data_IF_932060475432
#
_entry.id   IF_932060475432
#
_cell.length_a   1.000
_cell.length_b   1.000
_cell.length_c   1.000
_cell.angle_alpha   90.00
_cell.angle_beta   90.00
_cell.angle_gamma   90.00
#
_symmetry.space_group_name_H-M   'P 1'
#
loop_
_entity.id
_entity.type
_entity.pdbx_description
1 polymer ?
#
# COMPACT_ATOMS: atom_id res chain seq x y z
N UNK A 1 -5.99 16.54 29.06
CA UNK A 1 -4.98 16.67 27.47
C UNK A 1 -5.76 15.82 26.31
N UNK A 2 -6.02 16.93 25.77
CA UNK A 2 -6.96 16.10 24.33
C UNK A 2 -6.28 16.70 23.34
N UNK A 3 -4.58 16.56 23.12
CA UNK A 3 -4.00 17.38 22.34
C UNK A 3 -3.31 16.53 20.88
N UNK A 4 -3.96 15.02 20.76
CA UNK A 4 -3.84 14.69 19.06
C UNK A 4 -4.48 13.75 18.44
N UNK A 5 -5.67 14.56 18.39
CA UNK A 5 -6.59 13.45 17.43
C UNK A 5 -6.64 13.33 16.03
N UNK A 6 -5.59 14.11 15.37
CA UNK A 6 -5.52 13.71 13.81
C UNK A 6 -3.92 13.89 13.41
N UNK A 7 -2.73 13.11 14.84
CA UNK A 7 -2.24 12.63 13.90
C UNK A 7 -2.24 10.96 13.40
N UNK A 8 -1.04 11.15 12.48
CA UNK A 8 -1.47 9.65 11.44
C UNK A 8 -1.17 9.62 10.27
N UNK A 9 -2.02 8.47 9.66
CA UNK A 9 -2.16 8.27 8.34
C UNK A 9 -3.29 7.85 7.62
N UNK A 10 -4.04 8.20 7.24
CA UNK A 10 -5.11 7.52 6.15
C UNK A 10 -4.18 6.45 5.97
N UNK A 11 -4.66 4.89 5.47
CA UNK A 11 -3.78 4.02 4.82
C UNK A 11 -4.70 3.02 4.26
N UNK A 12 -4.12 2.53 3.08
CA UNK A 12 -4.71 1.24 2.26
C UNK A 12 -3.48 0.70 2.16
N UNK A 13 -3.80 -0.83 2.72
CA UNK A 13 -3.04 -1.92 1.68
C UNK A 13 -3.73 -2.98 0.94
N UNK A 14 -2.87 -3.07 -0.41
CA UNK A 14 -3.23 -4.05 -1.01
C UNK A 14 -2.41 -4.62 -1.65
N UNK A 15 -2.58 -5.40 -2.37
CA UNK A 15 -1.80 -6.16 -3.19
C UNK A 15 -2.69 -6.81 -4.55
N UNK A 16 -1.99 -6.18 -5.93
CA UNK A 16 -2.79 -6.29 -6.92
C UNK A 16 -1.96 -6.70 -8.46
N UNK A 17 -2.60 -7.02 -9.24
CA UNK A 17 -2.08 -6.82 -10.59
C UNK A 17 -1.36 -6.19 -11.10
N UNK A 18 -0.29 -6.27 -12.01
CA UNK A 18 0.08 -5.11 -12.99
C UNK A 18 -0.71 -4.14 -13.45
N UNK A 19 -1.53 -5.00 -14.16
CA UNK A 19 -2.54 -4.09 -15.21
C UNK A 19 -3.66 -3.66 -14.20
N UNK A 20 -4.14 -4.19 -13.20
CA UNK A 20 -5.18 -3.53 -11.98
C UNK A 20 -4.45 -2.34 -11.60
N UNK A 21 -3.02 -2.49 -11.36
CA UNK A 21 -2.25 -1.43 -10.65
C UNK A 21 -2.36 0.07 -12.12
N UNK A 22 -1.97 -0.45 -13.29
CA UNK A 22 -1.93 0.14 -14.16
C UNK A 22 -3.11 1.03 -14.43
N UNK A 23 -4.47 0.44 -14.34
CA UNK A 23 -5.57 1.15 -13.91
C UNK A 23 -6.04 2.40 -13.01
N UNK A 24 -5.41 2.00 -11.95
CA UNK A 24 -5.19 2.79 -10.80
C UNK A 24 -4.03 4.37 -11.29
N UNK A 25 -3.21 3.61 -11.86
CA UNK A 25 -1.98 4.90 -12.50
C UNK A 25 -3.05 5.88 -13.40
N UNK A 26 -3.53 5.20 -14.33
CA UNK A 26 -4.32 5.89 -15.34
C UNK A 26 -5.18 7.23 -14.57
N UNK A 27 -5.87 7.40 -13.01
CA UNK A 27 -6.28 8.43 -12.04
C UNK A 27 -5.18 9.36 -11.96
N UNK A 28 -4.13 9.53 -11.77
CA UNK A 28 -3.32 9.89 -11.51
C UNK A 28 -2.34 10.78 -12.71
N UNK A 29 -2.62 10.07 -13.91
CA UNK A 29 -2.75 10.39 -15.21
C UNK A 29 -3.31 12.21 -15.75
N UNK A 30 -4.51 12.37 -15.14
CA UNK A 30 -5.29 13.24 -14.86
C UNK A 30 -5.39 14.58 -14.16
N UNK A 31 -4.41 13.97 -13.26
CA UNK A 31 -3.69 14.84 -12.32
C UNK A 31 -2.79 15.67 -12.60
N UNK A 32 -2.15 14.87 -13.56
CA UNK A 32 -0.48 15.53 -13.82
C UNK A 32 -0.03 15.04 -12.77
N UNK A 33 0.09 13.88 -11.76
CA UNK A 33 0.64 13.70 -10.44
C UNK A 33 2.39 13.80 -11.00
N UNK A 34 2.93 13.78 -10.44
CA UNK A 34 4.73 13.45 -9.90
C UNK A 34 5.15 12.62 -9.12
N UNK A 35 5.40 11.46 -9.79
CA UNK A 35 6.26 10.77 -9.47
C UNK A 35 7.73 10.29 -8.60
N UNK A 36 8.16 10.70 -6.97
CA UNK A 36 9.64 10.68 -7.30
C UNK A 36 9.78 9.26 -6.50
N UNK A 37 11.10 9.10 -6.76
CA UNK A 37 11.58 7.72 -6.03
C UNK A 37 12.00 8.47 -4.35
N UNK A 38 11.76 7.57 -3.51
CA UNK A 38 12.66 8.15 -1.94
C UNK A 38 13.87 7.45 -1.91
N UNK A 39 14.47 8.03 -2.96
CA UNK A 39 16.16 8.08 -2.89
C UNK A 39 17.01 9.68 -2.10
N UNK A 40 17.98 9.60 -2.65
CA UNK A 40 18.60 11.06 -1.88
C UNK A 40 18.80 11.82 -3.09
N UNK A 41 18.43 11.37 -4.46
CA UNK A 41 18.10 12.08 -5.73
C UNK A 41 17.12 12.57 -6.02
N UNK A 42 15.90 11.96 -5.06
CA UNK A 42 14.49 11.96 -5.25
C UNK A 42 14.28 12.08 -6.61
N UNK A 43 14.55 10.76 -7.62
CA UNK A 43 14.52 10.70 -9.09
C UNK A 43 13.11 10.98 -9.30
N UNK A 44 13.08 11.91 -9.90
CA UNK A 44 11.50 12.08 -11.21
C UNK A 44 11.25 10.58 -12.37
N UNK A 45 10.78 10.22 -11.93
CA UNK A 45 9.72 9.20 -12.72
C UNK A 45 8.87 9.11 -13.47
N UNK A 46 8.62 8.99 -15.20
CA UNK A 46 7.11 8.72 -15.27
C UNK A 46 6.27 7.60 -14.93
N UNK A 47 5.38 7.65 -15.51
CA UNK A 47 4.29 6.95 -15.11
C UNK A 47 4.72 5.24 -15.41
N UNK A 48 5.25 4.98 -17.28
CA UNK A 48 5.74 3.72 -17.69
C UNK A 48 6.96 3.30 -16.64
N UNK A 49 7.82 3.80 -15.89
CA UNK A 49 8.86 3.53 -15.02
C UNK A 49 8.36 3.12 -13.57
N UNK A 50 6.90 3.89 -13.35
CA UNK A 50 6.59 3.61 -12.01
C UNK A 50 5.92 2.30 -12.83
N UNK A 51 5.12 1.95 -13.22
CA UNK A 51 4.53 0.99 -14.00
C UNK A 51 5.89 -0.63 -13.42
N UNK A 52 7.03 -0.21 -14.64
CA UNK A 52 7.55 -1.39 -14.85
C UNK A 52 8.24 -1.50 -13.42
N UNK A 53 8.42 -0.37 -12.07
CA UNK A 53 9.32 -0.88 -11.15
C UNK A 53 7.89 -1.88 -10.12
N UNK A 54 6.53 -1.40 -10.39
CA UNK A 54 5.41 -2.08 -9.66
C UNK A 54 5.27 -3.57 -10.42
N UNK A 55 5.40 -3.67 -11.26
CA UNK A 55 5.60 -4.88 -12.53
C UNK A 55 6.60 -6.09 -12.33
N UNK A 56 7.79 -5.12 -11.79
CA UNK A 56 9.06 -6.12 -11.39
C UNK A 56 8.76 -6.42 -9.67
N UNK A 57 8.41 -5.52 -8.70
CA UNK A 57 8.47 -6.35 -7.57
C UNK A 57 6.98 -7.17 -7.72
N UNK A 58 5.94 -6.79 -8.46
CA UNK A 58 4.91 -8.08 -8.74
C UNK A 58 5.42 -9.28 -8.65
N UNK A 59 6.20 -9.26 -9.39
CA UNK A 59 6.99 -10.77 -10.42
C UNK A 59 7.41 -11.48 -9.31
N UNK A 60 8.40 -10.50 -8.62
CA UNK A 60 9.24 -11.15 -7.54
C UNK A 60 8.31 -11.97 -6.66
N UNK A 61 6.91 -12.22 -6.22
CA UNK A 61 6.46 -12.90 -5.35
C UNK A 61 5.16 -14.00 -5.96
N UNK A 62 5.28 -13.50 -7.37
CA UNK A 62 4.43 -14.48 -7.97
C UNK A 62 5.04 -15.64 -9.03
N UNK A 63 6.52 -15.27 -8.79
CA UNK A 63 7.52 -16.09 -9.41
C UNK A 63 7.23 -17.64 -8.75
N UNK A 64 7.68 -18.86 -9.76
CA UNK A 64 7.28 -19.68 -8.76
C UNK A 64 8.65 -20.64 -8.22
N UNK A 65 9.69 -19.92 -8.24
CA UNK A 65 11.57 -20.12 -7.98
C UNK A 65 11.54 -18.39 -7.20
N UNK A 66 11.77 -18.54 -5.69
CA UNK A 66 12.58 -17.46 -5.57
C UNK A 66 13.54 -16.77 -6.31
N UNK A 67 13.56 -15.49 -6.95
CA UNK A 67 14.22 -14.77 -7.81
C UNK A 67 15.64 -14.32 -6.60
N UNK A 68 16.88 -14.32 -7.34
CA UNK A 68 17.66 -13.51 -7.09
C UNK A 68 18.18 -12.09 -6.93
N UNK A 69 17.22 -11.33 -6.50
CA UNK A 69 16.71 -10.01 -5.77
C UNK A 69 16.08 -9.50 -4.91
N UNK A 70 16.44 -8.58 -4.75
CA UNK A 70 15.36 -7.99 -3.20
C UNK A 70 14.26 -6.66 -4.41
N UNK A 71 12.96 -7.06 -4.37
CA UNK A 71 12.11 -6.38 -5.06
C UNK A 71 11.75 -4.74 -4.20
N UNK A 72 11.75 -4.07 -4.79
CA UNK A 72 11.89 -2.19 -3.91
C UNK A 72 10.60 -1.43 -4.97
N UNK A 73 9.26 -1.15 -4.07
CA UNK A 73 8.76 -0.20 -5.12
C UNK A 73 8.15 0.72 -3.62
N UNK A 74 9.09 2.10 -3.76
CA UNK A 74 8.68 3.09 -2.91
C UNK A 74 8.74 4.70 -3.74
N UNK A 75 7.49 5.47 -3.84
CA UNK A 75 7.38 6.77 -4.26
C UNK A 75 6.72 7.64 -3.24
N UNK A 76 7.17 8.67 -3.57
CA UNK A 76 6.20 9.98 -3.15
C UNK A 76 5.43 10.19 -4.53
N UNK A 77 4.16 10.70 -4.28
CA UNK A 77 3.29 10.64 -5.13
C UNK A 77 2.96 12.40 -4.77
N UNK A 78 3.01 13.35 -5.97
CA UNK A 78 2.58 14.91 -5.99
C UNK A 78 2.24 15.38 -6.94
N UNK A 79 0.87 16.18 -6.57
CA UNK A 79 -0.23 16.89 -7.63
C UNK A 79 0.28 18.11 -7.35
N UNK A 80 -0.92 18.96 -8.03
CA UNK A 80 -1.72 20.28 -7.99
C UNK A 80 -2.94 20.12 -7.51
N UNK A 81 -3.66 20.36 -6.85
CA UNK A 81 -4.81 20.67 -6.96
C UNK A 81 -5.57 22.09 -6.87
N UNK A 82 -5.82 22.67 -7.63
CA UNK A 82 -5.88 24.29 -7.53
C UNK A 82 -4.39 25.12 -7.35
N UNK A 83 -4.24 25.64 -6.44
CA UNK A 83 -2.91 26.50 -6.06
C UNK A 83 -2.34 25.70 -5.26
N UNK A 84 -2.42 24.78 -4.48
CA UNK A 84 -2.05 23.63 -3.88
C UNK A 84 -0.88 22.34 -4.14
N UNK A 85 -0.21 22.55 -3.72
CA UNK A 85 0.76 21.01 -4.03
C UNK A 85 0.73 20.01 -2.49
N UNK A 86 0.09 18.98 -3.14
CA UNK A 86 -0.24 17.86 -1.93
C UNK A 86 0.18 16.45 -2.68
N UNK A 87 0.26 15.38 -1.74
CA UNK A 87 0.61 14.20 -1.90
C UNK A 87 0.78 12.98 -1.11
N UNK A 88 0.99 12.07 -2.04
CA UNK A 88 0.69 10.68 -0.72
C UNK A 88 1.94 9.96 -0.84
N UNK A 89 2.13 9.20 0.07
CA UNK A 89 3.10 7.96 -0.72
C UNK A 89 2.09 6.23 -1.10
N UNK A 90 3.30 5.96 -1.46
CA UNK A 90 3.11 4.50 -2.31
C UNK A 90 4.38 3.90 -1.70
N UNK A 91 3.88 2.46 -0.45
CA UNK A 91 5.20 1.88 -0.62
C UNK A 91 5.03 0.19 -0.22
N UNK A 92 5.77 -0.74 -0.82
CA UNK A 92 5.77 -1.77 -0.30
C UNK A 92 6.26 -2.23 1.22
N UNK A 93 5.60 -2.99 1.52
CA UNK A 93 5.92 -3.79 3.11
C UNK A 93 5.44 -5.13 2.83
N UNK A 94 5.65 -5.62 4.16
CA UNK A 94 5.65 -7.04 4.38
C UNK A 94 4.25 -7.64 5.26
N UNK A 95 3.87 -8.84 5.38
CA UNK A 95 2.89 -9.34 6.46
C UNK A 95 3.71 -10.64 6.73
N UNK A 96 4.66 -10.15 8.33
CA UNK A 96 4.94 -11.47 8.74
C UNK A 96 3.52 -12.64 9.21
N UNK A 97 4.39 -13.46 9.24
CA UNK A 97 3.40 -14.85 9.48
C UNK A 97 4.49 -15.49 10.55
N UNK A 98 3.79 -17.00 11.32
CA UNK A 98 4.37 -17.81 11.77
C UNK A 98 4.64 -18.95 10.84
N UNK A 99 5.98 -19.42 11.06
CA UNK A 99 6.12 -20.85 10.55
C UNK A 99 6.86 -21.76 11.98
N UNK A 100 6.82 -22.63 12.19
CA UNK A 100 7.72 -23.39 12.61
C UNK A 100 7.65 -23.36 14.15
N UNK A 101 6.67 -22.09 15.01
CA UNK A 101 6.67 -21.80 15.89
C UNK A 101 7.86 -20.64 16.00
N UNK A 102 8.53 -20.24 15.04
CA UNK A 102 9.37 -18.57 14.74
C UNK A 102 8.28 -18.09 13.88
N UNK A 103 9.19 -16.75 13.59
CA UNK A 103 8.79 -15.72 12.42
C UNK A 103 8.83 -16.28 11.41
N UNK A 104 8.24 -16.45 10.02
CA UNK A 104 9.07 -16.54 8.79
C UNK A 104 10.11 -15.54 7.83
N UNK A 105 11.42 -16.02 7.60
CA UNK A 105 12.40 -15.14 7.08
C UNK A 105 11.71 -14.35 6.06
N UNK A 106 10.66 -14.60 5.18
CA UNK A 106 10.26 -13.81 4.23
C UNK A 106 8.85 -13.55 4.84
N UNK A 107 8.47 -12.29 4.48
CA UNK A 107 6.78 -11.93 4.04
C UNK A 107 6.50 -11.70 2.99
N UNK A 108 4.72 -11.96 2.84
CA UNK A 108 3.76 -11.82 2.28
C UNK A 108 3.34 -10.65 1.76
N UNK A 109 3.85 -10.04 0.55
CA UNK A 109 3.59 -8.63 -0.17
C UNK A 109 2.37 -7.85 0.09
N UNK A 110 2.79 -6.02 0.42
CA UNK A 110 1.87 -5.49 -0.09
C UNK A 110 2.21 -4.15 0.15
N UNK A 111 1.19 -3.37 -0.84
CA UNK A 111 1.90 -2.35 -0.78
C UNK A 111 0.73 -1.50 -0.03
N UNK A 112 1.07 -0.15 0.37
CA UNK A 112 0.49 0.58 1.07
C UNK A 112 0.70 2.31 0.19
N UNK A 113 -0.99 2.53 0.26
CA UNK A 113 -1.14 3.80 -0.22
C UNK A 113 -1.38 4.74 1.30
N UNK A 114 -0.67 6.17 1.58
CA UNK A 114 -0.52 6.75 2.56
C UNK A 114 -0.81 8.14 2.18
N UNK A 115 -1.72 9.09 3.31
CA UNK A 115 -2.00 10.34 3.33
C UNK A 115 -1.84 10.95 4.68
N UNK A 116 -0.80 11.63 5.15
CA UNK A 116 -0.95 12.91 6.25
C UNK A 116 -2.45 12.82 6.91
N UNK A 117 -2.72 12.46 8.14
CA UNK A 117 -3.96 12.54 8.51
C UNK A 117 -4.45 14.49 9.23
N UNK A 118 -3.31 14.96 9.46
CA UNK A 118 -3.06 16.01 10.19
C UNK A 118 -1.80 16.69 9.12
N UNK A 119 -2.40 18.60 9.72
CA UNK A 119 -1.04 19.65 8.42
C UNK A 119 -0.79 19.81 10.00
N UNK A 120 0.02 20.89 10.37
CA UNK A 120 0.95 21.45 11.33
C UNK A 120 0.54 23.29 11.18
N UNK A 121 0.14 23.26 12.02
CA UNK A 121 -0.38 24.69 12.42
C UNK A 121 0.47 25.26 12.94
N UNK A 122 1.45 26.31 12.66
CA UNK A 122 2.50 26.96 13.70
C UNK A 122 1.90 28.34 14.09
N UNK A 123 1.76 28.28 15.53
CA UNK A 123 0.76 29.82 16.24
C UNK A 123 1.94 30.18 16.90
N UNK A 124 1.65 31.40 17.71
CA UNK A 124 2.33 31.97 18.49
C UNK A 124 1.12 33.26 18.69
N UNK A 125 1.33 33.11 21.01
CA UNK A 125 0.66 33.46 21.76
C UNK A 125 1.77 34.19 22.60
N UNK A 126 1.17 34.80 23.87
CA UNK A 126 1.60 35.82 24.66
C UNK A 126 2.58 34.72 25.57
N UNK A 127 2.84 33.83 25.41
CA UNK A 127 3.56 32.40 25.88
C UNK A 127 4.19 31.83 25.11
N UNK A 128 4.60 31.92 23.96
CA UNK A 128 5.78 31.81 22.68
C UNK A 128 4.94 30.99 21.30
N UNK A 129 6.09 30.33 20.96
CA UNK A 129 5.77 29.84 19.85
C UNK A 129 5.22 28.40 19.77
N UNK A 130 4.08 27.64 19.26
CA UNK A 130 3.57 26.42 19.23
C UNK A 130 3.32 26.51 18.10
N UNK A 131 2.82 24.36 18.34
CA UNK A 131 2.41 23.75 16.93
C UNK A 131 0.92 23.25 17.87
N UNK A 132 -0.35 23.23 16.68
CA UNK A 132 -1.11 22.01 16.79
C UNK A 132 -1.72 21.50 15.20
N UNK A 133 -2.01 20.21 15.51
CA UNK A 133 -2.40 19.24 14.16
C UNK A 133 -3.65 19.30 13.81
N UNK A 134 -4.33 20.38 12.87
CA UNK A 134 -5.14 20.23 12.46
C UNK A 134 -5.82 19.27 11.11
N UNK A 135 -6.95 18.62 10.82
CA UNK A 135 -7.13 17.95 10.23
C UNK A 135 -7.18 18.13 9.15
N UNK A 136 -6.35 17.56 8.08
CA UNK A 136 -6.22 17.37 6.40
C UNK A 136 -7.41 17.87 5.63
N UNK A 137 -8.49 17.31 6.25
CA UNK A 137 -9.88 17.22 5.85
C UNK A 137 -10.14 18.43 5.40
N UNK A 138 -10.38 19.83 6.53
CA UNK A 138 -10.31 20.77 6.90
C UNK A 138 -9.29 21.83 6.07
N UNK A 139 -8.37 21.42 5.32
CA UNK A 139 -7.00 22.19 4.57
C UNK A 139 -6.61 21.83 3.60
N UNK A 140 -7.40 20.46 3.21
CA UNK A 140 -6.79 20.13 2.18
C UNK A 140 -8.20 19.12 1.42
N UNK A 141 -9.06 19.71 1.52
CA UNK A 141 -10.25 18.63 1.24
C UNK A 141 -10.47 17.72 -0.33
N UNK A 142 -9.99 18.36 -0.94
CA UNK A 142 -9.47 18.20 -2.76
C UNK A 142 -8.64 17.05 -2.75
N UNK A 143 -7.24 17.01 -2.03
CA UNK A 143 -6.81 15.79 -1.72
C UNK A 143 -7.29 14.89 -0.89
N UNK A 144 -7.74 15.28 -0.05
CA UNK A 144 -8.16 13.74 0.52
C UNK A 144 -9.19 13.10 0.02
N UNK A 145 -10.50 14.07 -1.10
CA UNK A 145 -11.44 13.49 -1.32
C UNK A 145 -10.64 12.90 -3.33
N UNK A 146 -9.20 12.75 -3.63
CA UNK A 146 -8.63 12.10 -4.63
C UNK A 146 -8.13 11.26 -3.90
N UNK A 147 -7.65 10.93 -2.73
CA UNK A 147 -7.31 9.69 -1.99
C UNK A 147 -8.47 8.64 -1.65
N UNK A 148 -9.39 9.24 -1.09
CA UNK A 148 -10.14 8.21 -0.79
C UNK A 148 -11.05 8.06 -2.11
N UNK A 149 -11.15 8.25 -3.16
CA UNK A 149 -11.63 7.90 -4.93
C UNK A 149 -10.48 6.74 -5.06
N UNK A 150 -9.19 7.15 -5.10
CA UNK A 150 -8.21 6.21 -5.93
C UNK A 150 -8.46 4.98 -4.62
N UNK A 151 -8.66 5.34 -3.28
CA UNK A 151 -9.03 4.47 -2.05
C UNK A 151 -10.11 3.17 -2.26
N UNK A 152 -11.18 3.79 -2.88
CA UNK A 152 -12.32 2.94 -3.26
C UNK A 152 -12.58 2.49 -4.59
N UNK A 153 -11.60 3.00 -5.16
CA UNK A 153 -11.88 1.98 -6.89
C UNK A 153 -10.56 1.05 -6.57
N UNK A 154 -9.47 0.79 -5.83
CA UNK A 154 -8.88 -0.73 -5.26
C UNK A 154 -9.95 -1.25 -4.62
N UNK A 155 -10.82 -0.68 -3.46
CA UNK A 155 -11.47 -1.38 -2.63
C UNK A 155 -12.95 -2.53 -3.44
N UNK A 156 -13.08 -1.68 -5.14
CA UNK A 156 -13.82 -2.15 -5.48
C UNK A 156 -13.82 -3.29 -5.88
N UNK A 157 -12.38 -3.79 -6.74
CA UNK A 157 -11.72 -4.85 -7.63
C UNK A 157 -10.88 -5.59 -6.26
N UNK A 158 -11.15 -5.39 -4.74
CA UNK A 158 -10.08 -6.82 -4.06
C UNK A 158 -11.13 -6.90 -2.98
N UNK A 159 -11.11 -8.11 -1.89
CA UNK A 159 -11.61 -8.39 -1.21
C UNK A 159 -9.96 -8.59 0.23
N UNK A 160 -10.89 -8.52 1.44
CA UNK A 160 -9.72 -8.92 2.48
C UNK A 160 -9.31 -10.20 2.24
N UNK A 161 -7.61 -9.86 2.54
CA UNK A 161 -6.98 -11.00 2.53
C UNK A 161 -6.81 -12.07 3.30
N UNK A 162 -7.08 -13.52 3.61
CA UNK A 162 -7.19 -14.22 4.11
C UNK A 162 -6.40 -15.76 3.81
N UNK A 163 -5.26 -15.78 4.84
CA UNK A 163 -4.71 -17.06 4.52
C UNK A 163 -4.29 -17.88 5.38
N UNK A 164 -4.06 -19.24 5.03
CA UNK A 164 -3.59 -19.74 6.32
C UNK A 164 -2.08 -20.64 6.60
N UNK A 165 -1.53 -20.85 7.49
CA UNK A 165 -0.26 -20.78 7.85
C UNK A 165 -0.47 -22.51 8.67
N UNK A 166 0.32 -23.39 7.92
CA UNK A 166 0.49 -24.86 8.95
C UNK A 166 0.57 -24.54 10.17
N UNK A 167 0.41 -25.57 11.17
CA UNK A 167 0.42 -24.97 12.57
C UNK A 167 0.61 -26.30 13.18
N UNK A 168 1.07 -27.20 13.99
CA UNK A 168 1.50 -28.68 13.96
C UNK A 168 0.25 -29.27 13.63
N UNK A 169 -1.12 -29.55 14.39
CA UNK A 169 -2.17 -30.45 13.46
C UNK A 169 -3.02 -29.92 12.72
N UNK A 170 -2.92 -28.24 13.02
CA UNK A 170 -4.13 -27.30 12.47
C UNK A 170 -3.23 -25.74 11.18
N UNK A 171 -4.78 -26.15 10.15
CA UNK A 171 -4.54 -24.66 9.29
C UNK A 171 -4.80 -23.55 10.05
N UNK A 172 -4.01 -22.79 10.67
CA UNK A 172 -4.40 -21.67 11.27
C UNK A 172 -4.83 -20.08 10.51
N UNK A 173 -5.92 -20.03 10.35
CA UNK A 173 -6.33 -18.54 9.53
C UNK A 173 -5.35 -17.50 9.83
N UNK A 174 -4.70 -16.64 9.12
CA UNK A 174 -4.14 -14.75 9.36
C UNK A 174 -5.42 -14.19 8.76
N UNK A 175 -5.27 -13.12 9.02
CA UNK A 175 -6.68 -12.10 9.17
C UNK A 175 -5.81 -10.63 9.10
N UNK A 176 -4.77 -10.65 8.15
CA UNK A 176 -3.84 -9.23 8.02
C UNK A 176 -5.20 -8.13 7.32
N UNK A 177 -4.82 -6.62 7.97
CA UNK A 177 -5.52 -5.43 7.43
C UNK A 177 -5.19 -5.35 5.95
N UNK A 178 -4.77 -6.46 4.93
CA UNK A 178 -4.63 -6.49 3.99
C UNK A 178 -5.34 -6.38 2.73
N UNK A 179 -5.72 -5.95 1.76
CA UNK A 179 -6.93 -6.58 0.58
C UNK A 179 -5.79 -7.01 -0.41
N UNK A 180 -6.55 -8.03 -1.17
CA UNK A 180 -6.35 -8.82 -2.47
C UNK A 180 -6.65 -8.94 -3.33
N UNK A 181 -6.54 -8.61 -4.76
CA UNK A 181 -7.61 -9.14 -5.88
C UNK A 181 -7.95 -10.34 -6.37
N UNK A 182 -9.31 -10.99 -6.88
CA UNK A 182 -8.80 -11.96 -7.59
C UNK A 182 -7.65 -12.87 -8.05
N UNK A 183 -7.24 -12.01 -9.23
CA UNK A 183 -6.22 -12.44 -10.15
C UNK A 183 -4.92 -12.42 -9.65
N UNK A 184 -4.56 -11.17 -8.14
CA UNK A 184 -3.68 -11.47 -7.63
C UNK A 184 -3.82 -12.93 -6.80
N UNK A 185 -4.89 -13.47 -6.35
CA UNK A 185 -4.70 -14.28 -5.57
C UNK A 185 -4.38 -16.08 -6.16
N UNK A 186 -5.15 -15.86 -7.79
CA UNK A 186 -4.69 -16.53 -8.57
C UNK A 186 -3.18 -16.87 -9.15
N UNK A 187 -2.49 -15.90 -8.92
CA UNK A 187 -0.84 -16.00 -9.63
C UNK A 187 -0.12 -16.17 -8.10
N UNK A 188 -0.49 -15.70 -7.26
CA UNK A 188 0.12 -16.47 -5.53
C UNK A 188 0.09 -17.56 -5.31
N UNK A 189 -1.09 -17.90 -5.68
CA UNK A 189 -1.28 -19.63 -5.34
C UNK A 189 -0.47 -20.47 -5.35
N UNK A 190 0.33 -20.37 -6.40
CA UNK A 190 1.48 -21.03 -7.04
C UNK A 190 3.32 -20.48 -6.96
N UNK A 191 2.65 -19.47 -6.34
CA UNK A 191 4.29 -18.99 -6.10
C UNK A 191 5.41 -19.78 -4.91
N UNK A 192 6.88 -19.01 -5.23
CA UNK A 192 7.57 -19.98 -4.60
C UNK A 192 7.39 -19.45 -3.20
N UNK A 193 6.90 -18.61 -2.59
CA UNK A 193 7.05 -18.38 -1.00
C UNK A 193 5.26 -19.23 -0.68
N UNK A 194 4.37 -19.47 -1.00
CA UNK A 194 3.27 -20.07 -1.07
C UNK A 194 3.55 -21.89 -1.12
N UNK A 195 4.18 -21.97 -1.80
CA UNK A 195 5.22 -23.36 -1.96
C UNK A 195 6.01 -23.36 -0.80
N UNK A 196 7.14 -22.53 -0.57
CA UNK A 196 7.95 -23.01 0.64
C UNK A 196 7.61 -23.08 2.41
N UNK A 197 6.80 -22.28 2.22
CA UNK A 197 5.83 -21.95 3.60
C UNK A 197 4.54 -22.87 3.85
N UNK A 198 4.31 -23.74 2.73
CA UNK A 198 3.20 -24.17 2.39
C UNK A 198 1.58 -23.59 2.81
N UNK A 199 1.69 -22.09 2.46
CA UNK A 199 0.58 -21.49 2.79
C UNK A 199 -0.69 -21.73 1.92
N UNK A 200 -2.11 -21.31 2.25
CA UNK A 200 -3.03 -21.64 1.65
C UNK A 200 -4.23 -20.79 1.98
N UNK A 201 -4.41 -20.27 0.45
CA UNK A 201 -5.50 -19.37 -0.10
C UNK A 201 -6.52 -19.42 0.87
N UNK A 202 -7.10 -18.53 1.36
CA UNK A 202 -8.29 -18.59 2.07
C UNK A 202 -9.30 -18.17 1.03
N UNK A 203 -9.12 -18.32 -0.19
CA UNK A 203 -10.30 -17.44 -1.34
C UNK A 203 -11.64 -18.46 -1.00
N UNK A 204 -12.51 -18.09 -0.39
CA UNK A 204 -13.89 -18.18 0.09
C UNK A 204 -14.02 -18.89 -1.25
N UNK A 205 -14.60 -19.84 -1.71
CA UNK A 205 -15.07 -20.86 -2.40
C UNK A 205 -16.81 -20.55 -2.91
N UNK A 206 -17.49 -19.41 -2.82
CA UNK A 206 -18.48 -18.76 -2.92
C UNK A 206 -18.56 -17.46 -3.43
N UNK A 207 -19.43 -18.25 -4.84
CA UNK A 207 -19.97 -16.85 -5.70
C UNK A 207 -19.02 -16.19 -6.65
N UNK A 208 -19.06 -16.57 -8.02
CA UNK A 208 -19.21 -16.28 -9.24
C UNK A 208 -20.68 -16.52 -9.58
#
# INVERSE_FOLDING_TARGET
MDRLKHSGFYKLKFFITPEEFNGVLKRFEHKQAQFNRTDHAATKHDYNQVYEAYKTFYQYFIAQEKPDYHPFFVYSISFTTGDESAGFFVRNEGISFPYHQQWAEDELPYVMLSLPKGTQINLEDEKGKYYIYEDIREHRPLTYTFFDEVANDIKKITKPLRFSVPAADVLQEQKPPVRISKNAVNDMINSWIFKQYRLVMNSKRDVL
#
